data_IF_866897102871
#
_entry.id   IF_866897102871
#
_cell.length_a   1.000
_cell.length_b   1.000
_cell.length_c   1.000
_cell.angle_alpha   90.00
_cell.angle_beta   90.00
_cell.angle_gamma   90.00
#
_symmetry.space_group_name_H-M   'P 1'
#
loop_
_entity.id
_entity.type
_entity.pdbx_description
1 polymer ?
#
# COMPACT_ATOMS: atom_id res chain seq x y z
N UNK A 1 -27.20 22.33 -2.57
CA UNK A 1 -26.59 21.07 -1.88
C UNK A 1 -26.44 19.71 -2.29
N UNK A 2 -25.23 19.49 -3.02
CA UNK A 2 -24.56 17.89 -3.44
C UNK A 2 -24.71 16.82 -2.49
N UNK A 3 -25.33 15.67 -3.13
CA UNK A 3 -25.91 14.57 -2.45
C UNK A 3 -24.07 14.03 -1.46
N UNK A 4 -23.26 15.01 -1.92
CA UNK A 4 -22.02 14.31 -1.12
C UNK A 4 -21.73 15.30 -0.08
N UNK A 5 -22.64 16.35 0.50
CA UNK A 5 -22.74 16.92 1.74
C UNK A 5 -23.62 16.37 2.56
N UNK A 6 -24.60 15.51 2.10
CA UNK A 6 -25.22 14.50 3.19
C UNK A 6 -24.58 13.46 3.45
N UNK A 7 -23.87 12.74 2.97
CA UNK A 7 -22.94 11.42 3.18
C UNK A 7 -21.87 12.20 3.88
N UNK A 8 -20.98 12.99 4.32
CA UNK A 8 -20.12 12.81 5.30
C UNK A 8 -20.86 14.10 7.01
N UNK A 9 -22.12 13.89 6.73
CA UNK A 9 -22.40 14.30 8.27
C UNK A 9 -23.11 13.13 8.71
N UNK A 10 -23.29 11.92 8.35
CA UNK A 10 -23.63 10.47 8.82
C UNK A 10 -22.69 9.80 9.49
N UNK A 11 -21.24 9.78 8.44
CA UNK A 11 -20.34 9.24 9.13
C UNK A 11 -18.53 10.30 9.39
N UNK A 12 -18.61 11.00 10.35
CA UNK A 12 -17.10 11.98 10.64
C UNK A 12 -15.77 11.09 10.79
N UNK A 13 -15.03 11.13 9.90
CA UNK A 13 -13.16 10.19 10.44
C UNK A 13 -12.73 10.63 11.64
N UNK A 14 -12.74 9.73 12.87
CA UNK A 14 -12.44 10.09 13.75
C UNK A 14 -10.74 10.45 13.59
N UNK A 15 -10.28 11.87 14.30
CA UNK A 15 -8.84 11.79 14.17
C UNK A 15 -8.07 10.87 15.33
N UNK A 16 -7.02 10.77 14.43
CA UNK A 16 -5.97 9.62 15.58
C UNK A 16 -4.52 9.69 15.09
N UNK A 17 -3.41 10.86 16.23
CA UNK A 17 -2.49 10.77 16.04
C UNK A 17 -1.96 10.95 17.75
N UNK A 18 -1.19 10.75 18.04
CA UNK A 18 -0.03 10.33 18.50
C UNK A 18 0.55 8.91 19.21
N UNK A 19 1.50 8.46 18.85
CA UNK A 19 2.13 7.58 19.97
C UNK A 19 3.73 7.49 19.97
N UNK A 20 4.54 7.79 21.40
CA UNK A 20 5.43 8.18 21.69
C UNK A 20 5.53 6.55 22.45
N UNK A 21 6.94 6.58 22.43
CA UNK A 21 7.67 5.05 23.01
C UNK A 21 7.84 4.43 21.88
N UNK A 22 9.42 3.72 21.90
CA UNK A 22 10.45 3.88 22.74
C UNK A 22 10.82 1.99 23.26
N UNK A 23 11.79 1.53 22.50
CA UNK A 23 12.11 0.07 23.16
C UNK A 23 13.28 0.26 22.21
N UNK A 24 14.17 -0.69 23.72
CA UNK A 24 15.72 -1.01 23.54
C UNK A 24 15.75 -2.46 22.90
N UNK A 25 16.93 -2.72 22.48
CA UNK A 25 17.54 -4.32 22.12
C UNK A 25 18.05 -4.60 23.17
N UNK A 26 18.03 -5.82 23.08
CA UNK A 26 19.59 -6.78 24.14
C UNK A 26 20.18 -7.70 22.45
N UNK A 27 20.94 -8.20 23.26
CA UNK A 27 22.39 -8.42 22.65
C UNK A 27 22.37 -9.66 22.62
N UNK A 28 23.73 -10.51 22.40
CA UNK A 28 24.35 -11.81 21.87
C UNK A 28 23.69 -13.25 21.65
N UNK A 29 24.47 -14.43 21.09
CA UNK A 29 26.01 -14.44 21.45
C UNK A 29 26.25 -14.93 20.42
N UNK A 30 27.00 -15.65 19.59
CA UNK A 30 28.28 -16.98 19.23
C UNK A 30 27.90 -18.20 19.23
N UNK A 31 28.25 -19.25 18.31
CA UNK A 31 29.89 -19.25 17.67
C UNK A 31 29.64 -20.57 17.13
N UNK A 32 30.67 -20.71 16.41
CA UNK A 32 30.61 -22.54 15.92
C UNK A 32 31.62 -22.27 14.56
N UNK A 33 32.92 -22.46 14.30
CA UNK A 33 33.38 -22.97 13.43
C UNK A 33 33.90 -24.42 12.94
N UNK A 34 33.99 -24.65 11.75
CA UNK A 34 35.05 -25.55 11.33
C UNK A 34 35.32 -26.62 10.58
N UNK A 35 36.28 -26.65 9.06
CA UNK A 35 36.62 -27.31 8.27
C UNK A 35 36.26 -28.51 7.49
N UNK A 36 36.85 -27.89 6.23
CA UNK A 36 36.35 -28.71 5.38
C UNK A 36 38.00 -30.12 5.32
N UNK A 37 38.26 -30.90 4.76
CA UNK A 37 38.02 -31.03 3.29
C UNK A 37 38.27 -32.48 2.43
N UNK A 38 37.98 -32.80 1.30
CA UNK A 38 38.31 -33.78 -0.15
C UNK A 38 38.34 -34.86 0.18
N UNK A 39 37.74 -35.65 -0.59
CA UNK A 39 38.61 -36.70 -1.58
C UNK A 39 37.40 -37.37 -2.33
N UNK A 40 37.83 -37.46 -3.60
CA UNK A 40 36.95 -38.79 -4.31
C UNK A 40 37.93 -39.65 -4.45
N UNK A 41 38.32 -40.61 -5.53
CA UNK A 41 37.07 -41.05 -6.69
C UNK A 41 36.34 -42.41 -6.28
N UNK A 42 35.64 -43.16 -7.14
CA UNK A 42 35.72 -43.91 -8.49
C UNK A 42 33.93 -45.18 -7.79
N UNK A 43 33.40 -44.61 -9.26
CA UNK A 43 32.63 -46.04 -10.04
C UNK A 43 31.48 -46.57 -9.15
N UNK A 44 30.42 -46.62 -10.13
CA UNK A 44 28.97 -47.60 -9.87
C UNK A 44 29.62 -49.26 -9.44
N UNK A 45 28.46 -49.94 -8.97
CA UNK A 45 27.04 -50.11 -9.68
C UNK A 45 25.92 -49.74 -9.15
N UNK A 46 25.04 -49.64 -10.07
CA UNK A 46 23.06 -49.43 -10.04
C UNK A 46 22.82 -50.60 -8.95
N UNK A 47 22.40 -50.44 -7.63
CA UNK A 47 21.45 -51.31 -7.42
C UNK A 47 20.02 -50.69 -7.36
N UNK A 48 19.12 -51.21 -8.15
CA UNK A 48 17.88 -51.40 -8.14
C UNK A 48 17.06 -50.72 -6.68
N UNK A 49 16.76 -49.93 -6.16
CA UNK A 49 15.69 -49.48 -5.28
C UNK A 49 14.79 -50.09 -5.62
N UNK A 50 14.24 -51.56 -5.18
CA UNK A 50 13.15 -51.88 -5.11
C UNK A 50 12.19 -50.75 -4.01
N UNK A 51 11.15 -49.86 -4.45
CA UNK A 51 10.39 -49.29 -3.55
C UNK A 51 9.63 -50.24 -3.07
N UNK A 52 10.10 -51.00 -2.26
CA UNK A 52 9.29 -51.60 -1.16
C UNK A 52 7.69 -50.72 -0.64
N UNK A 53 6.52 -50.89 -1.18
CA UNK A 53 5.73 -50.08 -0.99
C UNK A 53 5.42 -50.94 0.65
N UNK A 54 6.03 -49.78 1.14
CA UNK A 54 5.15 -50.12 2.74
C UNK A 54 3.71 -49.85 3.08
N UNK A 55 2.78 -51.11 3.16
CA UNK A 55 1.26 -51.43 3.25
C UNK A 55 1.70 -50.14 4.76
N UNK A 56 0.76 -49.09 4.18
CA UNK A 56 0.89 -48.05 5.27
C UNK A 56 -0.52 -48.14 6.47
N UNK A 57 -0.53 -48.61 6.85
CA UNK A 57 -1.70 -49.15 7.99
C UNK A 57 -2.90 -48.16 7.25
N UNK A 58 -4.16 -48.39 7.23
CA UNK A 58 -5.20 -47.21 6.69
C UNK A 58 -5.14 -46.37 7.91
N UNK A 59 -5.27 -46.43 9.38
CA UNK A 59 -5.40 -45.55 10.08
C UNK A 59 -3.94 -44.58 10.04
N UNK A 60 -3.15 -44.74 9.53
CA UNK A 60 -1.68 -44.11 9.76
C UNK A 60 -2.03 -43.32 8.41
N UNK A 61 -2.21 -43.80 6.98
CA UNK A 61 -2.63 -42.90 6.07
C UNK A 61 -3.71 -41.53 6.36
N UNK A 62 -4.70 -42.14 7.48
CA UNK A 62 -5.68 -41.12 7.98
C UNK A 62 -5.09 -40.01 8.75
N UNK A 63 -4.14 -40.46 9.59
CA UNK A 63 -3.45 -39.58 10.26
C UNK A 63 -2.62 -38.61 9.59
N UNK A 64 -1.77 -38.95 8.54
CA UNK A 64 -1.22 -38.55 7.63
C UNK A 64 -1.96 -37.16 7.03
N UNK A 65 -3.08 -38.03 6.42
CA UNK A 65 -3.59 -36.71 5.41
C UNK A 65 -4.30 -35.54 6.83
N UNK A 66 -4.78 -35.93 8.13
CA UNK A 66 -4.95 -35.20 9.05
C UNK A 66 -4.55 -33.89 9.16
N UNK A 67 -3.05 -34.64 9.18
CA UNK A 67 -1.86 -33.59 9.87
C UNK A 67 -1.36 -32.75 8.66
N UNK A 68 -2.09 -32.85 6.92
CA UNK A 68 -1.77 -32.57 5.85
C UNK A 68 -2.82 -31.10 6.04
N UNK A 69 -4.05 -31.75 5.88
CA UNK A 69 -5.07 -30.98 6.23
C UNK A 69 -4.93 -29.76 7.22
N UNK A 70 -4.44 -29.87 8.81
CA UNK A 70 -4.31 -28.68 9.65
C UNK A 70 -3.20 -28.15 9.20
N UNK A 71 -2.08 -28.65 8.75
CA UNK A 71 -0.92 -27.94 7.70
C UNK A 71 -1.74 -26.60 6.77
N UNK A 72 -2.32 -26.81 6.79
CA UNK A 72 -3.23 -25.78 5.39
C UNK A 72 -3.74 -24.93 5.51
N UNK A 73 -3.72 -23.83 7.18
CA UNK A 73 -4.38 -22.96 7.44
C UNK A 73 -3.42 -22.01 8.25
N UNK A 74 -2.28 -21.89 8.03
CA UNK A 74 -1.83 -20.24 8.99
C UNK A 74 -2.66 -19.03 8.19
N UNK A 75 -3.39 -18.94 9.02
CA UNK A 75 -3.53 -16.91 8.96
C UNK A 75 -2.47 -16.67 9.67
N UNK A 76 -1.68 -16.02 8.57
CA UNK A 76 -0.62 -15.18 8.77
C UNK A 76 -1.28 -14.02 9.84
N UNK A 77 -1.17 -13.46 10.40
CA UNK A 77 -1.68 -12.40 11.57
C UNK A 77 -1.02 -11.42 9.98
N UNK A 78 -2.52 -10.35 10.13
CA UNK A 78 -2.60 -8.96 8.89
C UNK A 78 -1.68 -8.54 9.08
N UNK A 79 -0.37 -8.00 9.83
CA UNK A 79 0.31 -7.14 9.89
C UNK A 79 1.87 -7.89 8.79
N UNK A 80 1.34 -8.88 9.25
CA UNK A 80 2.76 -9.68 7.82
C UNK A 80 2.13 -10.21 6.80
N UNK A 81 0.74 -10.50 6.04
CA UNK A 81 0.32 -10.14 4.83
C UNK A 81 0.01 -8.97 4.25
N UNK A 82 0.30 -7.47 5.32
CA UNK A 82 0.27 -6.46 4.31
C UNK A 82 1.88 -6.13 4.16
N UNK A 83 2.55 -6.40 5.01
CA UNK A 83 4.25 -6.31 4.70
C UNK A 83 4.76 -7.07 3.25
N UNK A 84 4.37 -8.41 3.45
CA UNK A 84 4.51 -9.50 2.12
C UNK A 84 4.09 -8.30 0.69
N UNK A 85 2.60 -8.31 1.01
CA UNK A 85 2.30 -7.20 -0.46
C UNK A 85 3.25 -6.34 -0.35
N UNK A 86 3.14 -5.42 0.52
CA UNK A 86 3.78 -4.27 0.08
C UNK A 86 5.48 -4.44 -0.32
N UNK A 87 6.02 -5.41 0.14
CA UNK A 87 7.42 -5.64 0.06
C UNK A 87 7.47 -6.07 -1.49
N UNK A 88 6.22 -7.14 -2.09
CA UNK A 88 6.10 -7.23 -3.39
C UNK A 88 6.07 -6.35 -4.54
N UNK A 89 5.00 -5.61 -4.15
CA UNK A 89 4.89 -4.36 -5.22
C UNK A 89 5.43 -3.32 -5.14
N UNK A 90 6.35 -3.15 -3.99
CA UNK A 90 7.60 -1.91 -4.61
C UNK A 90 8.75 -2.46 -4.39
N UNK A 91 9.16 -4.37 -4.52
CA UNK A 91 10.32 -4.50 -4.83
C UNK A 91 10.79 -4.11 -6.28
N UNK A 92 10.44 -3.60 -7.45
CA UNK A 92 10.83 -2.98 -8.64
C UNK A 92 11.42 -1.77 -8.31
N UNK A 93 12.83 -1.44 -8.16
CA UNK A 93 13.23 -0.45 -8.84
C UNK A 93 13.34 0.73 -8.07
N UNK A 94 12.41 1.85 -9.00
CA UNK A 94 12.66 3.19 -8.64
C UNK A 94 11.31 3.74 -7.40
N UNK A 95 10.76 2.66 -7.24
CA UNK A 95 9.86 2.60 -5.59
C UNK A 95 9.90 1.93 -4.57
N UNK A 96 11.13 1.26 -4.48
CA UNK A 96 11.75 0.78 -3.50
C UNK A 96 11.17 1.55 -2.34
N UNK A 97 11.83 2.49 -2.16
CA UNK A 97 12.07 3.46 -1.19
C UNK A 97 10.08 3.44 -0.15
N UNK A 98 9.63 3.18 -1.30
CA UNK A 98 7.68 3.42 -1.00
C UNK A 98 7.47 2.48 0.47
N UNK A 99 7.90 0.94 0.44
CA UNK A 99 7.72 -0.14 1.50
C UNK A 99 7.28 0.48 2.60
N UNK A 100 8.33 0.83 3.50
CA UNK A 100 7.59 1.73 4.69
C UNK A 100 6.55 2.36 4.36
N UNK A 101 6.19 3.45 3.96
CA UNK A 101 5.03 4.21 3.58
C UNK A 101 3.84 3.30 3.49
N UNK A 102 3.92 2.31 2.58
CA UNK A 102 2.97 1.08 1.73
C UNK A 102 2.58 0.55 3.38
N UNK A 103 3.55 -0.21 4.32
CA UNK A 103 3.34 -1.20 5.30
C UNK A 103 2.62 0.04 6.37
N UNK A 104 3.02 1.27 6.54
CA UNK A 104 2.64 2.07 7.60
C UNK A 104 1.49 2.93 7.50
N UNK A 105 1.11 3.26 5.97
CA UNK A 105 0.02 3.57 5.79
C UNK A 105 -1.55 2.52 5.78
N UNK A 106 -1.21 1.28 5.27
CA UNK A 106 -2.01 0.24 5.60
C UNK A 106 -2.19 -0.67 6.77
N UNK A 107 -1.51 -0.86 6.92
CA UNK A 107 -1.45 -1.53 8.50
C UNK A 107 -2.02 -0.68 9.63
N UNK A 108 -2.15 0.68 9.45
CA UNK A 108 -3.18 1.44 10.25
C UNK A 108 -4.22 2.13 9.52
N UNK A 109 -4.61 1.14 8.48
CA UNK A 109 -5.82 1.77 7.78
C UNK A 109 -7.22 0.56 8.23
N UNK A 110 -8.20 0.69 8.92
CA UNK A 110 -9.46 -0.61 8.82
C UNK A 110 -9.69 -1.37 7.99
N UNK A 111 -9.81 -2.33 8.24
CA UNK A 111 -10.14 -3.81 7.14
C UNK A 111 -8.98 -3.81 6.40
N UNK A 112 -7.44 -3.58 6.55
CA UNK A 112 -6.27 -4.10 6.23
C UNK A 112 -6.39 -5.55 6.75
N UNK A 113 -6.60 -5.69 7.98
CA UNK A 113 -6.46 -7.16 8.57
C UNK A 113 -7.22 -8.01 7.77
N UNK A 114 -6.45 -9.25 6.93
CA UNK A 114 -7.63 -10.16 6.29
C UNK A 114 -7.82 -9.88 5.09
N UNK A 115 -7.19 -8.56 4.44
CA UNK A 115 -7.21 -8.05 3.17
C UNK A 115 -6.33 -9.04 2.19
N UNK A 116 -6.76 -9.38 1.02
CA UNK A 116 -6.34 -9.39 0.12
C UNK A 116 -5.47 -8.29 -0.83
N UNK A 117 -4.21 -8.19 -2.08
CA UNK A 117 -3.68 -7.31 -2.50
C UNK A 117 -4.91 -6.52 -3.23
N UNK A 118 -6.03 -7.14 -3.90
CA UNK A 118 -7.24 -6.07 -4.45
C UNK A 118 -8.06 -5.27 -3.39
N UNK A 119 -7.88 -6.45 -1.95
CA UNK A 119 -8.43 -4.96 -0.64
C UNK A 119 -7.52 -4.30 -0.38
N UNK A 120 -6.39 -4.28 -0.13
CA UNK A 120 -5.19 -3.37 -0.41
C UNK A 120 -4.73 -2.31 -1.17
N UNK A 121 -5.61 -2.70 -2.19
CA UNK A 121 -5.40 -1.47 -2.95
C UNK A 121 -6.45 -0.76 -3.11
N UNK A 122 -7.75 -1.17 -2.77
CA UNK A 122 -9.43 -0.62 -2.26
C UNK A 122 -8.94 0.18 -1.22
N UNK A 123 -8.56 0.06 -0.16
CA UNK A 123 -8.18 0.55 1.26
C UNK A 123 -7.48 2.24 0.87
N UNK A 124 -5.72 1.79 -0.30
CA UNK A 124 -5.43 2.61 -0.58
C UNK A 124 -6.16 3.56 -1.50
N UNK A 125 -6.92 3.58 -2.13
CA UNK A 125 -7.87 4.08 -2.88
C UNK A 125 -8.41 5.20 -2.00
N UNK A 126 -9.18 4.64 -0.61
CA UNK A 126 -10.18 5.13 -0.18
C UNK A 126 -9.23 6.03 0.50
N UNK A 127 -8.26 5.89 1.20
CA UNK A 127 -7.12 6.44 1.99
C UNK A 127 -6.72 8.25 1.00
N UNK A 128 -6.72 8.27 -0.26
CA UNK A 128 -6.36 8.95 -1.77
C UNK A 128 -7.53 9.14 -1.37
N UNK A 129 -9.36 9.38 -1.33
CA UNK A 129 -10.33 9.84 -1.32
C UNK A 129 -10.71 10.76 -0.33
N UNK A 130 -10.36 10.41 1.36
CA UNK A 130 -10.03 10.84 2.25
C UNK A 130 -9.27 11.83 2.38
N UNK A 131 -7.86 11.74 1.60
CA UNK A 131 -6.74 12.68 1.59
C UNK A 131 -6.99 13.82 1.14
N UNK A 132 -7.98 13.58 0.04
CA UNK A 132 -8.60 14.81 -1.17
C UNK A 132 -9.47 15.53 -1.06
N UNK A 133 -10.57 14.84 0.08
CA UNK A 133 -11.66 15.36 0.57
C UNK A 133 -11.32 16.52 1.48
N UNK A 134 -10.18 15.90 2.18
CA UNK A 134 -9.51 17.00 3.55
C UNK A 134 -9.27 17.55 2.93
N UNK A 135 -8.10 17.80 1.92
CA UNK A 135 -7.55 18.74 1.05
C UNK A 135 -8.47 20.01 0.58
N UNK A 136 -9.28 19.47 -0.19
CA UNK A 136 -10.77 20.60 -0.33
C UNK A 136 -11.12 21.47 0.43
N UNK A 137 -11.35 20.39 1.45
CA UNK A 137 -12.07 21.94 2.95
C UNK A 137 -11.31 22.12 3.50
N UNK A 138 -10.07 21.76 3.49
CA UNK A 138 -8.42 22.81 3.78
C UNK A 138 -8.47 24.08 2.63
N UNK A 139 -8.70 23.40 1.36
CA UNK A 139 -8.29 24.70 0.71
C UNK A 139 -9.58 25.93 0.82
N UNK A 140 -10.89 25.55 0.80
CA UNK A 140 -11.76 26.36 1.58
C UNK A 140 -11.28 27.00 2.51
N UNK A 141 -11.29 26.78 3.16
CA UNK A 141 -10.35 27.68 4.57
C UNK A 141 -9.55 28.59 4.32
N UNK A 142 -8.57 27.73 3.86
CA UNK A 142 -7.60 28.88 3.31
C UNK A 142 -7.39 30.57 2.99
N UNK A 143 -8.99 29.76 1.49
CA UNK A 143 -9.12 30.64 0.61
C UNK A 143 -9.80 32.15 1.32
N UNK A 144 -11.00 30.92 2.47
CA UNK A 144 -11.70 32.23 3.27
C UNK A 144 -10.91 33.45 4.28
N UNK A 145 -9.88 32.79 4.69
CA UNK A 145 -8.75 33.54 5.57
C UNK A 145 -7.96 34.41 4.75
N UNK A 146 -7.73 34.09 3.77
CA UNK A 146 -7.13 35.53 2.69
C UNK A 146 -5.79 35.39 3.43
N UNK A 147 -5.07 36.72 2.91
CA UNK A 147 -3.91 37.10 3.00
C UNK A 147 -2.86 36.18 1.93
N UNK A 148 -3.11 35.84 0.95
CA UNK A 148 -2.24 35.21 -0.04
C UNK A 148 -2.37 36.49 -1.29
N UNK A 149 -1.30 36.12 -1.66
CA UNK A 149 -1.24 37.02 -3.49
C UNK A 149 -1.85 36.74 -4.01
N UNK A 150 -1.99 37.47 -5.44
CA UNK A 150 -2.59 36.95 -6.35
C UNK A 150 -2.82 35.78 -6.97
N UNK A 151 -1.31 35.91 -7.54
CA UNK A 151 -0.88 34.17 -8.11
C UNK A 151 -1.01 33.45 -7.09
N UNK A 152 -0.83 33.12 -5.84
CA UNK A 152 -1.08 32.13 -4.49
C UNK A 152 -2.56 32.00 -4.57
N UNK A 153 -3.66 32.92 -4.52
CA UNK A 153 -5.07 32.49 -4.74
C UNK A 153 -5.36 31.67 -6.12
N UNK A 154 -4.67 32.06 -6.89
CA UNK A 154 -4.70 31.25 -8.58
C UNK A 154 -4.53 29.78 -8.08
N UNK A 155 -3.15 29.68 -7.61
CA UNK A 155 -2.53 28.05 -7.36
C UNK A 155 -3.84 27.27 -6.36
N UNK A 156 -4.67 27.91 -5.49
CA UNK A 156 -5.38 27.29 -4.55
C UNK A 156 -6.41 27.12 -5.32
N UNK A 157 -7.16 27.90 -5.94
CA UNK A 157 -8.24 27.45 -7.00
C UNK A 157 -8.35 26.06 -8.23
N UNK A 158 -6.52 26.28 -8.80
CA UNK A 158 -5.94 24.94 -9.13
C UNK A 158 -5.95 23.81 -8.59
N UNK A 159 -5.79 24.21 -7.15
CA UNK A 159 -5.49 22.75 -6.28
C UNK A 159 -6.89 22.17 -6.21
N UNK A 160 -7.66 23.03 -5.84
CA UNK A 160 -9.08 22.99 -5.32
C UNK A 160 -9.52 21.76 -6.99
N UNK A 161 -9.91 22.39 -8.14
CA UNK A 161 -10.16 21.76 -9.10
C UNK A 161 -9.30 20.90 -9.19
N UNK A 162 -8.39 20.43 -9.42
CA UNK A 162 -7.59 19.20 -9.87
C UNK A 162 -8.21 17.67 -8.51
N UNK A 163 -8.10 18.81 -7.27
CA UNK A 163 -8.81 17.36 -6.53
C UNK A 163 -10.42 16.84 -6.96
N UNK A 164 -11.04 17.87 -7.02
CA UNK A 164 -12.56 17.60 -7.33
C UNK A 164 -12.09 17.03 -8.51
N UNK A 165 -11.61 17.46 -9.83
CA UNK A 165 -11.57 16.33 -11.23
C UNK A 165 -11.36 15.06 -10.94
N UNK A 166 -9.93 14.75 -9.94
CA UNK A 166 -9.36 13.70 -9.49
C UNK A 166 -10.47 12.55 -8.62
N UNK A 167 -11.63 13.24 -7.58
CA UNK A 167 -12.17 12.68 -7.36
C UNK A 167 -13.34 12.38 -8.08
N UNK A 168 -13.72 12.53 -9.05
CA UNK A 168 -14.39 11.75 -10.02
C UNK A 168 -13.65 10.40 -10.54
N UNK A 169 -12.21 10.59 -11.06
CA UNK A 169 -12.03 9.74 -11.46
C UNK A 169 -12.22 8.51 -10.60
N UNK A 170 -11.45 9.01 -9.15
CA UNK A 170 -11.46 7.35 -8.43
C UNK A 170 -12.46 6.99 -8.61
N UNK A 171 -13.60 7.60 -8.83
CA UNK A 171 -14.68 6.06 -9.19
C UNK A 171 -14.73 5.27 -10.57
N UNK A 172 -14.16 5.66 -11.43
CA UNK A 172 -13.83 5.30 -12.52
C UNK A 172 -12.58 4.22 -11.82
N UNK A 173 -11.81 4.65 -11.18
CA UNK A 173 -10.58 3.38 -10.59
C UNK A 173 -11.17 2.37 -9.82
N UNK A 174 -12.32 2.47 -8.80
CA UNK A 174 -12.93 1.68 -8.02
C UNK A 174 -13.25 0.57 -8.97
N UNK A 175 -14.58 1.44 -9.86
CA UNK A 175 -15.23 0.56 -10.97
C UNK A 175 -13.97 -0.55 -12.08
N UNK A 176 -13.04 -0.40 -12.35
CA UNK A 176 -11.89 -0.65 -12.99
C UNK A 176 -11.59 -2.04 -12.15
N UNK A 177 -11.36 -1.64 -10.73
CA UNK A 177 -10.76 -2.63 -9.77
C UNK A 177 -11.41 -3.94 -9.40
N UNK A 178 -12.88 -3.49 -9.22
CA UNK A 178 -14.04 -4.35 -8.74
C UNK A 178 -13.80 -5.52 -10.27
N UNK A 179 -13.91 -4.63 -11.32
CA UNK A 179 -13.68 -5.48 -12.82
C UNK A 179 -13.23 -6.14 -13.22
N UNK A 180 -11.61 -6.24 -12.08
CA UNK A 180 -10.13 -6.60 -12.80
C UNK A 180 -9.59 -6.00 -13.85
N UNK A 181 -9.69 -4.92 -14.11
CA UNK A 181 -9.65 -4.25 -15.20
C UNK A 181 -7.77 -3.24 -14.73
N UNK A 182 -7.05 -3.88 -14.77
CA UNK A 182 -6.25 -3.80 -13.79
C UNK A 182 -4.90 -2.40 -14.28
N UNK A 183 -4.86 -2.52 -15.79
CA UNK A 183 -4.36 -1.37 -16.34
C UNK A 183 -5.25 -0.46 -16.46
N UNK A 184 -6.42 -0.02 -16.68
CA UNK A 184 -7.26 0.68 -16.49
C UNK A 184 -7.31 1.18 -15.05
N UNK A 185 -7.33 0.38 -13.87
CA UNK A 185 -7.27 0.90 -12.66
C UNK A 185 -6.30 1.73 -12.38
N UNK A 186 -4.79 1.46 -13.03
CA UNK A 186 -3.51 1.85 -12.85
C UNK A 186 -3.43 3.06 -13.85
N UNK A 187 -4.02 3.49 -14.32
CA UNK A 187 -3.96 4.43 -15.74
C UNK A 187 -5.42 5.46 -14.32
N UNK A 188 -5.97 5.48 -13.77
CA UNK A 188 -6.66 6.32 -13.32
C UNK A 188 -5.94 6.89 -12.48
N UNK A 189 -5.66 6.09 -11.21
CA UNK A 189 -4.67 6.32 -10.54
C UNK A 189 -3.72 7.14 -10.24
N UNK A 190 -2.83 6.61 -11.55
CA UNK A 190 -2.28 7.61 -12.26
C UNK A 190 -2.66 9.16 -12.81
N UNK A 191 -3.81 9.40 -13.15
CA UNK A 191 -4.38 10.44 -13.53
C UNK A 191 -4.71 11.05 -11.82
N UNK A 192 -5.05 10.28 -10.87
CA UNK A 192 -5.62 10.76 -9.80
C UNK A 192 -4.32 11.80 -8.87
N UNK A 193 -3.37 10.38 -9.07
CA UNK A 193 -1.77 11.01 -8.15
C UNK A 193 -1.60 12.70 -8.78
N UNK A 194 -1.51 12.53 -10.48
CA UNK A 194 -1.14 13.58 -10.94
C UNK A 194 -1.91 15.35 -10.57
N UNK A 195 -3.13 14.97 -9.96
CA UNK A 195 -3.60 16.19 -9.23
C UNK A 195 -2.81 16.89 -8.12
N UNK A 196 -2.38 15.80 -7.27
CA UNK A 196 -1.02 16.55 -6.35
C UNK A 196 -0.24 17.38 -6.76
N UNK A 197 0.46 16.63 -7.76
CA UNK A 197 2.05 17.02 -8.41
C UNK A 197 1.10 18.39 -9.21
N UNK A 198 0.52 18.54 -9.66
CA UNK A 198 -0.32 19.89 -10.46
C UNK A 198 -0.50 20.74 -9.66
N UNK A 199 -1.08 20.53 -8.07
CA UNK A 199 -0.91 21.72 -7.02
C UNK A 199 0.06 22.12 -6.57
N UNK A 200 1.08 21.27 -6.37
CA UNK A 200 2.46 21.47 -6.37
C UNK A 200 3.32 22.84 -7.31
N UNK A 201 3.33 22.30 -8.58
CA UNK A 201 3.79 23.11 -9.46
C UNK A 201 2.94 24.64 -9.96
N UNK A 202 1.73 24.57 -8.97
CA UNK A 202 0.92 26.07 -9.32
C UNK A 202 1.64 26.55 -8.33
N UNK A 203 1.64 26.26 -7.32
CA UNK A 203 1.88 26.73 -6.11
C UNK A 203 3.92 26.93 -6.02
N UNK A 204 5.11 26.13 -6.79
CA UNK A 204 6.16 26.17 -7.49
C UNK A 204 6.23 27.58 -8.38
N UNK A 205 5.13 27.76 -8.90
CA UNK A 205 5.24 29.05 -9.97
C UNK A 205 4.42 30.49 -9.25
N UNK A 206 3.47 30.08 -8.42
CA UNK A 206 2.95 30.91 -7.47
C UNK A 206 4.44 31.76 -6.66
N UNK A 207 5.21 31.49 -5.84
CA UNK A 207 5.94 31.72 -4.84
C UNK A 207 7.33 31.92 -5.71
N UNK A 208 7.43 33.05 -5.88
CA UNK A 208 8.83 33.83 -6.36
C UNK A 208 10.01 33.30 -5.99
N UNK A 209 10.24 32.69 -5.31
CA UNK A 209 11.31 31.89 -4.90
C UNK A 209 11.73 30.21 -4.55
N UNK A 210 10.25 29.71 -4.98
CA UNK A 210 10.74 28.20 -4.72
C UNK A 210 10.08 28.15 -3.42
N UNK A 211 8.79 26.93 -3.49
CA UNK A 211 8.75 26.72 -1.76
C UNK A 211 7.10 26.05 -2.19
N UNK A 212 7.02 24.77 -1.53
CA UNK A 212 6.26 23.69 -0.87
C UNK A 212 4.59 24.44 -0.87
N UNK A 213 3.42 24.08 -1.78
CA UNK A 213 2.54 24.60 -1.22
C UNK A 213 1.99 24.52 0.37
N UNK A 214 1.23 24.89 0.98
CA UNK A 214 0.62 24.61 2.15
C UNK A 214 -0.12 23.21 1.98
N UNK A 215 -0.35 23.02 1.16
CA UNK A 215 -0.67 20.74 1.30
C UNK A 215 0.27 20.18 0.85
N UNK A 216 1.66 20.44 0.82
CA UNK A 216 2.52 19.71 0.19
C UNK A 216 2.35 18.46 0.94
N UNK A 217 2.77 17.91 2.32
CA UNK A 217 2.05 16.84 2.98
C UNK A 217 1.11 15.68 2.31
N UNK A 218 0.07 16.44 2.34
CA UNK A 218 -1.03 15.92 1.62
C UNK A 218 -0.57 15.31 0.06
N UNK A 219 -0.44 16.32 -0.75
CA UNK A 219 0.43 16.26 -2.37
C UNK A 219 1.36 15.09 -1.89
N UNK A 220 1.95 14.87 -1.10
CA UNK A 220 3.17 13.84 -1.30
C UNK A 220 2.01 12.27 -0.68
N UNK A 221 1.76 12.78 0.46
CA UNK A 221 0.77 11.34 0.97
C UNK A 221 -0.43 11.08 -0.39
N UNK A 222 -0.44 11.93 -1.17
CA UNK A 222 -1.85 11.17 -1.98
C UNK A 222 -0.62 10.37 -3.42
N UNK A 223 0.45 11.08 -3.76
CA UNK A 223 1.33 10.69 -4.38
C UNK A 223 1.56 9.40 -4.11
N UNK A 224 2.07 9.45 -2.58
CA UNK A 224 2.88 7.90 -2.49
C UNK A 224 1.50 6.95 -2.26
N UNK A 225 0.16 7.32 -1.79
CA UNK A 225 -1.07 6.00 -1.98
C UNK A 225 -1.24 5.68 -3.16
N UNK A 226 -1.28 6.71 -4.20
CA UNK A 226 -1.68 6.64 -5.45
C UNK A 226 -0.85 5.45 -6.39
N UNK A 227 0.38 5.72 -5.89
CA UNK A 227 1.51 4.99 -6.83
C UNK A 227 2.11 3.64 -6.11
N UNK A 228 1.40 3.61 -4.71
CA UNK A 228 1.66 2.36 -4.09
C UNK A 228 0.22 1.38 -4.28
N UNK A 229 -1.07 2.00 -4.47
CA UNK A 229 -2.24 1.50 -4.80
C UNK A 229 -1.89 0.88 -6.44
N UNK A 230 -1.35 1.47 -7.42
CA UNK A 230 -1.18 1.16 -8.53
C UNK A 230 -0.18 -0.17 -8.89
N UNK A 231 0.88 0.30 -7.76
CA UNK A 231 2.30 -1.13 -7.24
C UNK A 231 2.13 -2.06 -7.39
N UNK A 232 0.73 -2.35 -6.22
CA UNK A 232 0.19 -3.71 -5.55
C UNK A 232 -0.81 -4.06 -6.58
N UNK A 233 -1.16 -3.62 -8.04
CA UNK A 233 -2.41 -3.80 -8.59
C UNK A 233 -1.88 -4.79 -9.63
N UNK A 234 -0.87 -4.07 -9.86
CA UNK A 234 0.72 -4.09 -11.13
C UNK A 234 1.06 -5.78 -10.36
N UNK A 235 1.22 -6.19 -9.66
CA UNK A 235 1.77 -7.80 -9.02
C UNK A 235 0.49 -8.40 -9.07
N UNK A 236 -0.38 -8.18 -9.13
CA UNK A 236 -1.65 -8.92 -9.51
C UNK A 236 -1.57 -9.54 -10.33
N UNK A 237 -1.59 -10.94 -11.27
CA UNK A 237 -1.36 -11.37 -12.09
C UNK A 237 -2.67 -11.47 -13.26
#
# INVERSE_FOLDING_TARGET
MSLYETKMRENPPRKIFASRHGYKSPSKRQSGNSTKPSHSPSQLPQAAMAASLVSIPVPVRFILLLLLAMAGTRAAPASETVKQICAEATSGGAHADLEPFCVASLQAAPGSDGADARGLAAIATNLTLANYTAAVATIKELQRRGGWSAAQRGALATCRQRYIEALNVVHSAVHALAAGRFRDYAADMGVVGKAATDCEDAFGAANAGGGPSPLWKVDQDAVNLTTVAALIVRSLK
#
